data_IF_173330516824
#
_entry.id   IF_173330516824
#
_cell.length_a   1.000
_cell.length_b   1.000
_cell.length_c   1.000
_cell.angle_alpha   90.00
_cell.angle_beta   90.00
_cell.angle_gamma   90.00
#
_symmetry.space_group_name_H-M   'P 1'
#
loop_
_entity.id
_entity.type
_entity.pdbx_description
1 polymer ?
#
# COMPACT_ATOMS: atom_id res chain seq x y z
N UNK A 1 -10.52 6.91 12.96
CA UNK A 1 -9.33 5.87 13.80
C UNK A 1 -8.20 7.54 13.96
N UNK A 2 -6.97 6.60 14.50
CA UNK A 2 -6.04 7.90 15.19
C UNK A 2 -5.46 7.86 14.28
N UNK A 3 -4.75 9.12 14.32
CA UNK A 3 -3.82 9.36 13.21
C UNK A 3 -2.44 8.61 12.86
N UNK A 4 -1.70 7.91 13.96
CA UNK A 4 -0.52 6.77 14.17
C UNK A 4 -1.07 5.83 12.98
N UNK A 5 -2.02 5.45 12.66
CA UNK A 5 -2.87 4.47 12.12
C UNK A 5 -3.07 5.09 10.48
N UNK A 6 -3.54 6.35 10.39
CA UNK A 6 -4.08 6.45 9.18
C UNK A 6 -2.66 7.61 7.98
N UNK A 7 -2.96 6.85 7.18
CA UNK A 7 -1.92 7.29 5.70
C UNK A 7 -2.12 8.63 5.86
N UNK A 8 -0.16 8.77 5.82
CA UNK A 8 0.49 10.23 5.94
C UNK A 8 0.16 10.82 4.79
N UNK A 9 -1.10 11.31 3.58
CA UNK A 9 -1.03 11.72 2.61
C UNK A 9 -0.40 13.38 2.56
N UNK A 10 0.03 14.15 3.83
CA UNK A 10 0.29 14.96 3.28
C UNK A 10 1.93 14.91 2.90
N UNK A 11 2.97 13.95 3.29
CA UNK A 11 3.80 13.89 3.76
C UNK A 11 4.21 13.00 2.01
N UNK A 12 2.87 12.21 1.33
CA UNK A 12 3.06 11.54 0.28
C UNK A 12 2.94 13.05 -0.85
N UNK A 13 1.95 13.80 -0.79
CA UNK A 13 1.82 14.75 -1.55
C UNK A 13 2.98 15.84 -1.51
N UNK A 14 3.75 16.10 -0.53
CA UNK A 14 4.95 16.65 -0.82
C UNK A 14 6.33 16.56 -1.73
N UNK A 15 6.03 14.66 -1.50
CA UNK A 15 7.18 14.03 -2.23
C UNK A 15 6.57 13.27 -3.76
N UNK A 16 5.15 13.70 -3.73
CA UNK A 16 4.62 12.92 -5.32
C UNK A 16 5.26 13.49 -6.38
N UNK A 17 5.08 14.52 -6.89
CA UNK A 17 5.41 15.33 -8.22
C UNK A 17 7.30 14.82 -8.29
N UNK A 18 8.10 14.85 -7.62
CA UNK A 18 9.52 14.73 -7.28
C UNK A 18 9.54 13.43 -7.69
N UNK A 19 8.81 12.49 -6.85
CA UNK A 19 9.01 10.51 -7.92
C UNK A 19 8.81 10.55 -8.72
N UNK A 20 7.55 11.12 -9.07
CA UNK A 20 6.23 10.84 -10.17
C UNK A 20 7.67 11.18 -11.30
N UNK A 21 8.54 12.77 -11.88
CA UNK A 21 9.01 12.77 -12.39
C UNK A 21 10.71 12.13 -12.51
N UNK A 22 10.96 11.44 -11.77
CA UNK A 22 11.93 10.73 -11.44
C UNK A 22 11.59 9.28 -12.30
N UNK A 23 10.59 8.35 -12.45
CA UNK A 23 9.83 7.87 -13.11
C UNK A 23 9.96 7.76 -14.69
N UNK A 24 8.99 8.97 -14.44
CA UNK A 24 8.70 9.01 -16.17
C UNK A 24 10.01 9.99 -17.39
N UNK A 25 10.83 10.43 -16.12
CA UNK A 25 12.07 10.62 -16.78
C UNK A 25 13.28 9.29 -17.09
N UNK A 26 12.76 8.14 -16.33
CA UNK A 26 13.83 6.94 -16.59
C UNK A 26 12.32 6.13 -17.70
N UNK A 27 11.70 6.39 -17.42
CA UNK A 27 11.17 5.51 -18.78
C UNK A 27 11.19 6.40 -20.45
N UNK A 28 11.61 7.59 -20.13
CA UNK A 28 11.44 8.34 -21.57
C UNK A 28 13.19 7.98 -22.02
N UNK A 29 13.96 7.65 -20.95
CA UNK A 29 15.44 6.90 -20.93
C UNK A 29 15.17 5.66 -21.79
N UNK A 30 14.61 4.70 -21.02
CA UNK A 30 14.43 3.56 -21.51
C UNK A 30 13.93 3.87 -22.86
N UNK A 31 13.03 4.33 -23.28
CA UNK A 31 12.66 4.36 -24.57
C UNK A 31 13.68 5.15 -26.11
N UNK A 32 14.48 6.35 -25.05
CA UNK A 32 15.64 6.65 -26.64
C UNK A 32 16.58 5.59 -26.77
N UNK A 33 17.00 5.05 -25.52
CA UNK A 33 18.67 5.06 -25.32
C UNK A 33 18.40 3.47 -24.89
N UNK A 34 17.68 2.91 -24.16
CA UNK A 34 17.59 2.08 -23.41
C UNK A 34 18.78 2.00 -22.10
N UNK A 35 18.27 1.04 -20.96
CA UNK A 35 19.44 0.67 -20.28
C UNK A 35 19.94 -0.50 -20.19
N UNK A 36 20.82 -1.39 -20.93
CA UNK A 36 21.12 -2.53 -21.11
C UNK A 36 21.83 -3.03 -19.85
N UNK A 37 22.48 -2.67 -19.10
CA UNK A 37 23.21 -2.55 -18.00
C UNK A 37 22.82 -2.69 -16.57
N UNK A 38 21.43 -1.57 -16.81
CA UNK A 38 20.78 -1.45 -15.41
C UNK A 38 21.01 -0.03 -14.68
N UNK A 39 22.38 0.40 -15.10
CA UNK A 39 22.83 1.81 -14.38
C UNK A 39 21.93 2.64 -14.06
N UNK A 40 20.78 2.82 -15.09
CA UNK A 40 19.79 4.00 -14.95
C UNK A 40 19.24 3.45 -14.00
N UNK A 41 18.35 2.29 -14.18
CA UNK A 41 17.50 1.70 -12.71
C UNK A 41 17.92 1.72 -11.32
N UNK A 42 19.61 1.51 -11.43
CA UNK A 42 20.19 1.56 -10.02
C UNK A 42 20.25 2.96 -9.36
N UNK A 43 20.68 3.90 -10.07
CA UNK A 43 20.51 5.36 -10.07
C UNK A 43 19.09 5.33 -9.61
N UNK A 44 17.81 5.50 -10.17
CA UNK A 44 16.83 5.60 -10.15
C UNK A 44 15.47 5.09 -8.68
N UNK A 45 16.49 3.68 -8.41
CA UNK A 45 16.47 3.29 -7.12
C UNK A 45 17.10 3.85 -5.95
N UNK A 46 18.45 4.47 -6.38
CA UNK A 46 19.33 5.11 -5.08
C UNK A 46 18.55 6.95 -4.43
N UNK A 47 18.12 7.03 -5.70
CA UNK A 47 17.45 8.53 -6.14
C UNK A 47 16.75 8.46 -5.00
N UNK A 48 15.34 7.67 -5.50
CA UNK A 48 14.04 7.06 -4.71
C UNK A 48 14.00 6.68 -3.08
N UNK A 49 14.71 6.08 -2.74
CA UNK A 49 15.21 5.64 -1.56
C UNK A 49 16.25 6.67 -0.61
N UNK A 50 16.39 7.67 -1.30
CA UNK A 50 16.81 9.13 -0.91
C UNK A 50 15.91 9.71 -0.22
N UNK A 51 14.97 10.37 -1.34
CA UNK A 51 13.69 10.73 -0.74
C UNK A 51 12.89 10.48 0.45
N UNK A 52 13.03 8.71 0.23
CA UNK A 52 11.77 7.54 1.19
C UNK A 52 12.12 7.43 2.21
N UNK A 53 13.55 6.65 2.20
CA UNK A 53 14.08 6.22 2.81
C UNK A 53 13.87 4.46 3.36
N UNK A 54 12.91 4.36 1.73
CA UNK A 54 12.07 2.89 1.71
C UNK A 54 13.75 2.05 0.76
N UNK A 55 13.13 0.68 0.76
CA UNK A 55 13.68 -0.39 -0.02
C UNK A 55 13.32 -0.63 -1.17
N UNK A 56 13.45 -0.17 -2.44
CA UNK A 56 13.22 0.12 -3.05
C UNK A 56 13.12 -1.24 -4.00
N UNK A 57 13.52 -2.61 -3.33
CA UNK A 57 13.02 -3.86 -3.87
C UNK A 57 11.59 -4.42 -3.48
N UNK A 58 10.89 -3.17 -3.00
CA UNK A 58 9.41 -3.62 -2.87
C UNK A 58 8.25 -3.25 -3.77
N UNK A 59 9.37 -2.96 -4.28
CA UNK A 59 8.81 -1.66 -5.97
C UNK A 59 8.85 -2.22 -7.27
N UNK A 60 7.72 -2.40 -8.43
CA UNK A 60 8.30 -3.32 -9.41
C UNK A 60 8.66 -1.89 -9.80
N UNK A 61 9.81 -0.85 -10.33
CA UNK A 61 9.77 -0.28 -11.22
C UNK A 61 10.46 -0.44 -12.59
N UNK A 62 10.28 -1.94 -12.75
CA UNK A 62 10.42 -2.00 -14.39
C UNK A 62 9.20 -2.47 -14.98
N UNK A 63 8.01 -3.07 -14.34
CA UNK A 63 6.93 -3.48 -15.49
C UNK A 63 5.80 -2.53 -15.18
N UNK A 64 5.82 -1.12 -14.47
CA UNK A 64 4.79 -0.30 -13.66
C UNK A 64 3.59 -0.14 -14.70
N UNK A 65 3.75 -0.06 -15.90
CA UNK A 65 3.24 0.61 -17.08
C UNK A 65 1.80 -1.17 -17.41
N UNK A 66 2.68 -2.74 -17.10
CA UNK A 66 1.71 -3.57 -17.10
C UNK A 66 0.65 -3.57 -15.75
N UNK A 67 0.85 -2.83 -14.92
CA UNK A 67 0.19 -2.81 -13.57
C UNK A 67 -0.74 -1.75 -13.42
N UNK A 68 -0.49 -0.43 -12.37
CA UNK A 68 -1.39 0.37 -12.40
C UNK A 68 -1.00 1.86 -12.72
N UNK A 69 0.39 2.07 -13.57
CA UNK A 69 0.54 3.27 -13.94
C UNK A 69 1.62 3.78 -13.11
N UNK A 70 2.29 4.68 -13.63
CA UNK A 70 3.35 5.45 -13.27
C UNK A 70 3.22 6.66 -11.84
N UNK A 71 1.66 6.66 -12.00
CA UNK A 71 0.90 7.64 -10.83
C UNK A 71 0.90 6.85 -9.56
N UNK A 72 0.32 6.13 -9.93
CA UNK A 72 0.20 5.13 -8.78
C UNK A 72 1.42 4.48 -7.90
N UNK A 73 2.07 4.25 -8.87
CA UNK A 73 3.51 3.56 -8.11
C UNK A 73 4.47 4.93 -7.43
N UNK A 74 4.19 6.36 -7.93
CA UNK A 74 4.49 7.00 -7.34
C UNK A 74 4.03 7.60 -5.80
N UNK A 75 2.79 7.37 -6.28
CA UNK A 75 2.05 7.37 -4.69
C UNK A 75 1.91 6.11 -3.86
N UNK A 76 2.57 5.29 -3.95
CA UNK A 76 3.00 4.19 -3.02
C UNK A 76 4.46 4.17 -2.49
N UNK A 77 4.84 4.81 -3.65
CA UNK A 77 6.73 4.93 -2.76
C UNK A 77 6.58 6.51 -2.34
N UNK A 78 5.27 7.54 -2.40
CA UNK A 78 5.87 8.52 -1.95
C UNK A 78 5.01 8.30 -0.24
N UNK A 79 4.35 7.73 -0.31
CA UNK A 79 3.32 7.16 0.98
C UNK A 79 4.14 6.78 2.11
N UNK A 80 4.40 7.06 3.53
CA UNK A 80 5.34 6.84 4.43
C UNK A 80 4.77 5.29 4.88
N UNK A 81 5.76 4.41 4.96
CA UNK A 81 5.14 3.33 5.88
C UNK A 81 4.59 3.30 6.77
N UNK A 82 3.77 2.36 7.27
CA UNK A 82 3.07 2.35 8.42
C UNK A 82 3.73 2.11 9.86
N UNK A 83 2.96 2.64 10.87
CA UNK A 83 4.21 2.25 12.12
C UNK A 83 3.83 1.00 12.84
N UNK A 84 4.70 0.75 13.59
CA UNK A 84 4.08 0.19 14.72
C UNK A 84 3.10 0.77 15.67
N UNK A 85 2.45 0.32 15.75
CA UNK A 85 1.57 1.04 17.08
C UNK A 85 0.89 0.11 18.20
N UNK A 86 0.88 0.73 19.40
CA UNK A 86 0.57 -0.26 20.45
C UNK A 86 -0.71 0.08 20.99
N UNK A 87 -1.41 -0.98 21.90
CA UNK A 87 -2.80 -1.39 22.24
C UNK A 87 -3.83 -0.52 21.11
N UNK A 88 -3.83 -1.09 20.00
CA UNK A 88 -4.34 -0.96 18.76
C UNK A 88 -5.96 -1.87 19.38
N UNK A 89 -6.98 -1.09 19.11
CA UNK A 89 -8.39 -1.41 19.18
C UNK A 89 -9.09 -1.98 18.42
N UNK A 90 -9.52 -3.44 19.17
CA UNK A 90 -10.68 -3.90 18.23
C UNK A 90 -11.85 -3.02 17.11
N UNK A 91 -12.02 -1.89 17.72
CA UNK A 91 -12.84 -1.14 16.61
C UNK A 91 -11.70 -0.50 15.66
N UNK A 92 -10.37 -0.36 16.07
CA UNK A 92 -9.87 0.35 15.14
C UNK A 92 -9.31 -0.54 14.24
N UNK A 93 -9.05 -2.03 14.59
CA UNK A 93 -9.02 -2.85 13.55
C UNK A 93 -10.52 -3.50 12.42
N UNK A 94 -11.42 -3.23 13.12
CA UNK A 94 -12.49 -3.58 12.66
C UNK A 94 -12.55 -2.10 11.22
N UNK A 95 -12.25 -1.25 11.90
CA UNK A 95 -12.23 0.45 10.53
C UNK A 95 -11.47 -0.12 9.64
N UNK A 96 -10.36 -0.86 10.13
CA UNK A 96 -9.26 -0.82 8.99
C UNK A 96 -9.74 -2.23 7.83
N UNK A 97 -10.10 -3.03 8.01
CA UNK A 97 -10.64 -4.21 7.87
C UNK A 97 -11.75 -3.86 7.01
N UNK A 98 -12.63 -3.27 6.99
CA UNK A 98 -13.70 -2.47 6.51
C UNK A 98 -13.55 -1.64 5.59
N UNK A 99 -12.33 -0.72 5.53
CA UNK A 99 -11.43 0.03 4.34
C UNK A 99 -11.14 -1.24 3.60
N UNK A 100 -10.48 -1.75 3.87
CA UNK A 100 -10.18 -2.82 3.06
C UNK A 100 -10.70 -4.12 2.04
N UNK A 101 -11.91 -4.05 2.52
CA UNK A 101 -13.06 -4.81 2.51
C UNK A 101 -14.45 -4.26 1.62
N UNK A 102 -14.28 -2.98 1.77
CA UNK A 102 -15.17 -2.18 0.80
C UNK A 102 -14.74 -1.06 0.05
N UNK A 103 -15.60 -0.70 -1.08
CA UNK A 103 -15.15 0.21 -1.75
C UNK A 103 -15.99 1.50 -2.10
N UNK A 104 -15.54 2.28 -0.97
CA UNK A 104 -16.54 3.79 -0.84
C UNK A 104 -16.07 4.73 -1.63
N UNK A 105 -16.76 5.53 -2.78
CA UNK A 105 -16.47 6.57 -3.88
C UNK A 105 -16.47 7.69 -2.29
N UNK A 106 -15.22 8.79 -2.17
CA UNK A 106 -15.39 9.75 -1.36
C UNK A 106 -14.67 10.81 -2.39
N UNK A 107 -15.84 11.73 -2.96
CA UNK A 107 -15.59 13.03 -2.95
C UNK A 107 -14.95 14.02 -2.06
N UNK A 108 -14.17 14.40 -1.79
CA UNK A 108 -12.78 15.54 -0.81
C UNK A 108 -13.27 16.75 -1.70
N UNK A 109 -13.44 17.21 -2.46
CA UNK A 109 -12.87 18.15 -3.36
C UNK A 109 -11.76 18.86 -3.45
N UNK A 110 -10.82 17.84 -3.19
CA UNK A 110 -9.35 17.85 -3.28
C UNK A 110 -8.70 16.44 -4.10
N UNK A 111 -8.37 16.93 -5.59
CA UNK A 111 -7.96 16.27 -6.16
C UNK A 111 -7.07 15.27 -6.28
N UNK A 112 -5.98 15.33 -5.31
CA UNK A 112 -5.17 14.44 -4.94
C UNK A 112 -5.46 13.38 -3.98
N UNK A 113 -5.99 13.68 -3.16
CA UNK A 113 -7.08 12.90 -2.28
C UNK A 113 -8.26 11.82 -3.05
N UNK A 114 -9.14 12.54 -4.27
CA UNK A 114 -10.03 11.87 -4.79
C UNK A 114 -9.24 11.05 -5.40
N UNK A 115 -8.07 10.94 -5.77
CA UNK A 115 -7.48 10.08 -6.94
C UNK A 115 -6.84 9.13 -5.59
N UNK A 116 -5.67 9.35 -4.92
CA UNK A 116 -5.70 8.36 -4.24
C UNK A 116 -5.83 7.49 -2.78
N UNK A 117 -7.23 8.30 -2.14
CA UNK A 117 -7.93 7.79 -0.99
C UNK A 117 -7.97 6.83 -1.06
N UNK A 118 -8.36 5.96 -1.80
CA UNK A 118 -8.41 4.13 -1.78
C UNK A 118 -7.52 3.61 -1.68
N UNK A 119 -6.33 4.00 -2.25
CA UNK A 119 -5.05 3.16 -2.60
C UNK A 119 -4.76 2.67 -1.34
N UNK A 120 -4.73 3.33 -0.28
CA UNK A 120 -3.78 2.48 0.78
C UNK A 120 -4.74 1.46 1.22
N UNK A 121 -6.24 1.13 0.67
CA UNK A 121 -6.97 0.45 1.00
C UNK A 121 -6.96 -1.27 0.38
N UNK A 122 -6.32 -1.06 -0.56
CA UNK A 122 -6.26 -2.57 -1.79
C UNK A 122 -5.38 -3.51 -1.01
N UNK A 123 -5.84 -4.13 -1.36
CA UNK A 123 -4.86 -5.77 -0.64
C UNK A 123 -4.01 -6.62 -1.25
N UNK A 124 -2.82 -5.64 -1.51
CA UNK A 124 -1.60 -5.98 -2.35
C UNK A 124 0.20 -6.07 -1.33
N UNK A 125 0.48 -6.73 -1.88
CA UNK A 125 2.40 -6.62 -1.21
C UNK A 125 2.55 -5.33 -1.73
N UNK A 126 2.56 -4.10 -0.46
CA UNK A 126 3.21 -3.16 -0.76
C UNK A 126 2.48 -2.13 -0.32
N UNK A 127 1.15 -2.90 -0.29
CA UNK A 127 -0.16 -1.62 -0.03
C UNK A 127 -0.22 -1.65 1.04
N UNK A 128 -0.25 -0.37 2.41
CA UNK A 128 -0.16 0.63 3.05
C UNK A 128 -0.84 0.02 4.30
N UNK A 129 -2.41 -0.71 4.25
CA UNK A 129 -3.03 -1.43 5.35
C UNK A 129 -2.77 -3.08 5.33
N UNK A 130 -2.17 -2.99 4.19
CA UNK A 130 -1.35 -4.59 4.13
C UNK A 130 0.09 -4.99 5.10
N UNK A 131 1.01 -3.95 4.66
CA UNK A 131 1.81 -3.86 5.57
C UNK A 131 1.93 -3.33 7.05
N UNK A 132 0.62 -2.59 7.24
CA UNK A 132 0.58 -2.37 8.46
C UNK A 132 -0.13 -3.56 9.19
N UNK A 133 -1.01 -4.41 8.86
CA UNK A 133 -1.74 -5.62 9.34
C UNK A 133 -0.20 -6.51 9.56
N UNK A 134 0.63 -6.69 8.39
CA UNK A 134 1.52 -7.45 8.50
C UNK A 134 2.19 -7.19 9.27
N UNK A 135 2.52 -5.97 10.05
CA UNK A 135 3.46 -5.15 11.26
C UNK A 135 3.14 -5.48 12.49
N UNK A 136 1.82 -4.95 12.78
CA UNK A 136 1.22 -5.02 14.09
C UNK A 136 0.08 -6.23 14.27
N UNK A 137 0.14 -7.01 13.55
CA UNK A 137 -0.37 -8.17 13.60
C UNK A 137 0.02 -9.92 13.07
N UNK A 138 1.96 -9.63 13.02
CA UNK A 138 2.54 -10.51 12.48
C UNK A 138 2.18 -12.03 12.99
N UNK A 139 1.77 -12.58 14.33
CA UNK A 139 0.87 -13.81 14.36
C UNK A 139 0.20 -14.38 14.19
N UNK A 140 -0.87 -13.37 13.09
CA UNK A 140 -2.60 -13.66 12.84
C UNK A 140 -2.40 -13.24 11.57
N UNK A 141 -1.84 -12.43 10.99
CA UNK A 141 -1.90 -12.28 9.51
C UNK A 141 -1.68 -12.67 8.56
N UNK A 142 -2.72 -13.60 8.13
CA UNK A 142 -2.50 -14.13 6.41
C UNK A 142 -3.06 -13.16 5.51
N UNK A 143 -2.35 -13.01 4.18
CA UNK A 143 -2.82 -11.90 3.13
C UNK A 143 -4.25 -12.94 2.49
N UNK A 144 -4.18 -14.44 2.87
CA UNK A 144 -5.05 -15.04 1.86
C UNK A 144 -7.02 -14.79 2.80
N UNK A 145 -7.00 -14.19 3.94
CA UNK A 145 -8.04 -13.95 4.88
C UNK A 145 -9.11 -12.48 3.78
N UNK A 146 -8.06 -11.78 3.10
CA UNK A 146 -9.00 -10.65 2.22
C UNK A 146 -8.79 -11.74 0.65
N UNK A 147 -8.69 -12.85 0.18
CA UNK A 147 -9.01 -13.33 -0.84
C UNK A 147 -10.24 -14.03 -0.95
N UNK A 148 -10.86 -14.73 -2.08
CA UNK A 148 -11.99 -15.35 -2.12
C UNK A 148 -11.40 -16.64 -1.80
N UNK A 149 -12.25 -17.84 -1.21
CA UNK A 149 -12.08 -18.74 -0.80
C UNK A 149 -13.47 -19.83 -0.82
N UNK A 150 -13.28 -20.47 -1.12
CA UNK A 150 -14.06 -21.99 -1.46
C UNK A 150 -15.00 -22.29 -0.12
N UNK A 151 -15.69 -22.13 0.32
CA UNK A 151 -16.92 -21.99 1.26
C UNK A 151 -18.07 -23.01 1.09
N UNK A 152 -18.23 -24.59 1.11
CA UNK A 152 -19.62 -25.37 0.93
C UNK A 152 -20.13 -25.15 -0.72
N UNK A 153 -18.34 -24.91 -1.58
CA UNK A 153 -18.69 -25.73 -2.95
C UNK A 153 -18.39 -24.02 -3.81
N UNK A 154 -18.85 -22.62 -2.91
CA UNK A 154 -19.16 -21.41 -3.11
C UNK A 154 -17.93 -20.98 -2.84
N UNK A 155 -17.56 -19.57 -4.10
CA UNK A 155 -16.49 -18.51 -4.08
C UNK A 155 -16.93 -17.45 -2.65
N UNK A 156 -16.26 -17.70 -1.73
CA UNK A 156 -17.00 -16.55 -1.01
C UNK A 156 -15.86 -15.64 -0.46
N UNK A 157 -15.82 -14.24 -0.11
CA UNK A 157 -15.16 -13.49 0.65
C UNK A 157 -15.19 -13.80 2.16
N UNK A 158 -14.75 -13.58 2.71
CA UNK A 158 -14.69 -13.29 4.52
C UNK A 158 -14.99 -11.96 4.57
N UNK A 159 -16.22 -11.68 5.54
CA UNK A 159 -16.64 -10.04 6.06
C UNK A 159 -15.70 -9.62 7.13
N UNK A 160 -16.09 -8.32 6.86
CA UNK A 160 -14.91 -7.67 7.77
C UNK A 160 -15.25 -8.07 9.46
N UNK A 161 -15.88 -8.37 10.10
CA UNK A 161 -16.21 -9.05 10.71
C UNK A 161 -15.19 -10.09 11.21
N UNK A 162 -15.54 -11.18 10.71
CA UNK A 162 -14.96 -12.50 10.35
C UNK A 162 -13.01 -12.16 10.19
N UNK A 163 -12.63 -11.38 9.58
CA UNK A 163 -11.34 -11.24 9.61
C UNK A 163 -10.88 -10.68 10.61
N UNK A 164 -11.63 -9.52 11.32
CA UNK A 164 -11.14 -9.08 12.64
C UNK A 164 -11.25 -9.96 13.53
N UNK A 165 -12.10 -10.90 13.56
CA UNK A 165 -12.17 -12.02 14.92
C UNK A 165 -11.02 -12.98 14.59
N UNK A 166 -10.89 -13.14 13.64
CA UNK A 166 -9.60 -14.16 12.85
C UNK A 166 -8.43 -13.56 13.65
N UNK A 167 -8.09 -11.88 13.26
CA UNK A 167 -7.19 -10.85 13.54
C UNK A 167 -7.01 -10.70 15.28
N UNK A 168 -8.02 -10.91 15.43
CA UNK A 168 -7.78 -10.12 16.83
C UNK A 168 -8.04 -11.85 18.09
N UNK A 169 -8.84 -12.58 17.88
CA UNK A 169 -8.49 -13.84 18.68
C UNK A 169 -7.41 -14.54 19.25
N UNK A 170 -6.50 -14.56 17.67
CA UNK A 170 -5.34 -14.74 18.16
C UNK A 170 -3.98 -14.58 18.96
N UNK A 171 -4.56 -12.61 19.22
CA UNK A 171 -3.51 -11.92 19.91
C UNK A 171 -3.68 -12.19 21.65
N UNK A 172 -4.74 -12.67 21.54
CA UNK A 172 -5.17 -13.41 22.96
C UNK A 172 -4.74 -14.45 24.28
N UNK A 173 -3.77 -15.14 22.95
CA UNK A 173 -3.13 -16.79 23.79
C UNK A 173 -1.86 -16.07 24.20
N UNK A 174 -1.35 -15.26 24.73
CA UNK A 174 0.22 -14.66 25.29
C UNK A 174 0.16 -14.03 26.62
#
# INVERSE_FOLDING_TARGET
>A
MRAQIEPDFETARKRYDAILNKILAYTDHCDTCGDPDGAKYRNLETELHAITGKDMSKFDLWEWWESEGAENLAFDIALPEPNLVPDITKNELLEIVERMTSFELRETGDEFLDAFYNRPNFTHNGGYFTEFLRLNFQDTYDFKLFMRCKRNGVMTELSADEITKILWDKRGEK
#
